data_IF_553202337727
#
_entry.id   IF_553202337727
#
_cell.length_a   1.000
_cell.length_b   1.000
_cell.length_c   1.000
_cell.angle_alpha   90.00
_cell.angle_beta   90.00
_cell.angle_gamma   90.00
#
_symmetry.space_group_name_H-M   'P 1'
#
loop_
_entity.id
_entity.type
_entity.pdbx_description
1 polymer ?
#
# COMPACT_ATOMS: atom_id res chain seq x y z
N UNK A 1 -10.87 -14.75 -5.49
CA UNK A 1 -12.04 -14.25 -4.82
C UNK A 1 -12.14 -12.68 -5.45
N UNK A 2 -13.32 -12.34 -5.39
CA UNK A 2 -13.74 -10.42 -5.87
C UNK A 2 -13.29 -9.48 -4.96
N UNK A 3 -12.79 -8.54 -5.53
CA UNK A 3 -11.98 -7.84 -4.66
C UNK A 3 -12.87 -6.73 -5.06
N UNK A 4 -12.94 -5.82 -3.67
CA UNK A 4 -14.00 -4.71 -3.67
C UNK A 4 -12.40 -3.76 -4.47
N UNK A 5 -13.33 -2.77 -5.35
CA UNK A 5 -12.49 -1.39 -5.54
C UNK A 5 -13.00 -0.10 -5.68
N UNK A 6 -12.53 1.04 -6.04
CA UNK A 6 -12.74 2.25 -5.75
C UNK A 6 -11.96 2.76 -6.75
N UNK A 7 -13.53 3.35 -7.58
CA UNK A 7 -12.92 4.58 -8.88
C UNK A 7 -12.60 5.93 -8.37
N UNK A 8 -11.58 6.59 -9.46
CA UNK A 8 -11.60 7.78 -9.12
C UNK A 8 -13.06 9.02 -8.69
N UNK A 9 -13.74 8.18 -9.94
CA UNK A 9 -15.47 8.63 -9.71
C UNK A 9 -16.40 8.10 -8.43
N UNK A 10 -15.38 8.21 -7.05
CA UNK A 10 -16.25 7.62 -5.99
C UNK A 10 -16.87 6.41 -6.10
N UNK A 11 -17.00 5.54 -7.33
CA UNK A 11 -17.75 4.95 -7.69
C UNK A 11 -16.50 3.15 -7.33
N UNK A 12 -17.80 1.88 -6.35
CA UNK A 12 -16.78 0.73 -5.91
C UNK A 12 -18.13 -0.18 -7.19
N UNK A 13 -17.09 -0.90 -7.54
CA UNK A 13 -17.13 -2.08 -8.08
C UNK A 13 -16.56 -3.15 -7.34
N UNK A 14 -16.82 -5.04 -8.05
CA UNK A 14 -16.15 -5.79 -7.48
C UNK A 14 -15.38 -6.49 -8.42
N UNK A 15 -14.33 -6.80 -8.38
CA UNK A 15 -13.73 -7.58 -9.66
C UNK A 15 -12.70 -8.80 -9.32
N UNK A 16 -12.47 -9.26 -10.66
CA UNK A 16 -11.65 -10.54 -9.97
C UNK A 16 -10.23 -10.19 -9.77
N UNK A 17 -9.33 -10.67 -9.37
CA UNK A 17 -7.77 -10.63 -8.70
C UNK A 17 -6.96 -10.48 -10.82
N UNK A 18 -7.41 -11.37 -11.05
CA UNK A 18 -7.00 -11.40 -12.73
C UNK A 18 -7.53 -9.53 -13.13
N UNK A 19 -8.14 -8.95 -13.06
CA UNK A 19 -8.22 -7.88 -13.57
C UNK A 19 -8.23 -6.90 -12.59
N UNK A 20 -8.20 -7.12 -11.69
CA UNK A 20 -7.66 -6.04 -10.21
C UNK A 20 -6.44 -5.51 -11.06
N UNK A 21 -5.34 -6.87 -11.13
CA UNK A 21 -3.73 -6.55 -11.86
C UNK A 21 -3.81 -5.28 -13.14
N UNK A 22 -4.52 -5.84 -13.67
CA UNK A 22 -5.03 -5.01 -15.18
C UNK A 22 -5.52 -3.81 -14.69
N UNK A 23 -6.34 -3.45 -13.99
CA UNK A 23 -6.66 -1.92 -13.22
C UNK A 23 -5.70 -0.92 -12.72
N UNK A 24 -4.87 -2.22 -11.78
CA UNK A 24 -3.95 -1.28 -11.41
C UNK A 24 -2.76 -1.30 -11.93
N UNK A 25 -2.31 -1.87 -13.54
CA UNK A 25 -1.71 -1.13 -14.02
C UNK A 25 -2.04 -0.56 -15.00
N UNK A 26 -2.91 -0.17 -15.18
CA UNK A 26 -3.64 0.82 -16.08
C UNK A 26 -4.40 2.00 -15.54
N UNK A 27 -3.91 2.24 -14.23
CA UNK A 27 -4.33 3.29 -13.17
C UNK A 27 -5.63 3.63 -13.26
N UNK A 28 -6.75 2.95 -13.73
CA UNK A 28 -7.85 2.93 -13.79
C UNK A 28 -9.21 2.69 -12.17
N UNK A 29 -8.32 2.60 -11.32
CA UNK A 29 -8.67 2.77 -9.49
C UNK A 29 -7.90 3.12 -8.67
N UNK A 30 -8.36 4.05 -7.86
CA UNK A 30 -7.67 5.11 -7.09
C UNK A 30 -7.16 3.68 -5.49
N UNK A 31 -8.29 2.83 -5.18
CA UNK A 31 -8.00 2.16 -3.93
C UNK A 31 -8.62 0.81 -4.50
N UNK A 32 -8.22 -0.52 -3.39
CA UNK A 32 -8.76 -1.27 -3.50
C UNK A 32 -9.05 -2.02 -2.30
N UNK A 33 -9.65 -3.27 -1.58
CA UNK A 33 -9.86 -3.73 -0.48
C UNK A 33 -9.31 -5.33 -0.69
N UNK A 34 -8.62 -5.77 0.45
CA UNK A 34 -8.00 -6.79 0.70
C UNK A 34 -8.35 -7.35 2.07
N UNK A 35 -8.24 -8.32 2.66
CA UNK A 35 -8.07 -8.52 3.82
C UNK A 35 -7.52 -7.93 4.79
N UNK A 36 -6.72 -7.32 4.91
CA UNK A 36 -6.19 -6.38 5.52
C UNK A 36 -6.45 -5.17 5.80
N UNK A 37 -7.70 -4.59 5.01
CA UNK A 37 -8.22 -2.92 4.39
C UNK A 37 -8.11 -2.58 3.56
N UNK A 38 -8.42 -0.97 3.44
CA UNK A 38 -8.26 -0.36 2.06
C UNK A 38 -6.52 -0.32 1.47
N UNK A 39 -6.48 -0.07 0.13
CA UNK A 39 -5.10 -0.24 0.14
C UNK A 39 -4.81 1.06 -1.13
N UNK A 40 -4.41 2.31 -1.01
CA UNK A 40 -4.22 3.30 -2.02
C UNK A 40 -3.43 2.76 -3.21
N UNK A 41 -3.65 2.97 -4.63
CA UNK A 41 -2.53 3.09 -4.89
C UNK A 41 -1.89 4.83 -5.54
N UNK A 42 -1.02 4.48 -5.66
CA UNK A 42 0.19 5.38 -5.94
C UNK A 42 0.69 6.03 -4.72
N UNK A 43 -0.32 5.56 -3.34
CA UNK A 43 0.58 6.49 -1.90
C UNK A 43 1.09 5.35 -1.34
N UNK A 44 0.25 4.23 -0.91
CA UNK A 44 0.97 2.76 -0.56
C UNK A 44 1.50 2.52 -1.54
N UNK A 45 3.00 1.85 -0.95
CA UNK A 45 3.82 1.43 -1.98
C UNK A 45 3.32 -0.39 -1.57
N UNK A 46 2.47 -0.46 -3.19
CA UNK A 46 1.84 -1.53 -3.58
C UNK A 46 3.10 -2.48 -3.77
N UNK A 47 4.50 -2.89 -3.65
CA UNK A 47 5.34 -3.24 -3.86
C UNK A 47 6.60 -2.75 -3.09
N UNK A 48 6.21 -2.73 -1.98
CA UNK A 48 7.36 -2.45 -1.00
C UNK A 48 8.52 -3.92 -0.94
N UNK A 49 9.03 -3.70 -1.85
CA UNK A 49 10.52 -4.54 -1.95
C UNK A 49 11.02 -3.95 -0.37
N UNK A 50 11.06 -5.03 0.32
CA UNK A 50 11.56 -4.75 2.06
C UNK A 50 12.92 -3.93 1.77
N UNK A 51 12.65 -2.74 1.57
CA UNK A 51 14.15 -1.47 2.17
C UNK A 51 14.01 -2.11 3.87
N UNK A 52 14.56 -3.08 4.15
CA UNK A 52 15.00 -3.00 5.60
C UNK A 52 15.54 -1.58 6.01
N UNK A 53 14.46 -1.17 6.37
CA UNK A 53 14.75 0.45 6.82
C UNK A 53 15.83 -0.25 7.92
N UNK A 54 17.21 0.15 8.35
CA UNK A 54 17.92 -0.18 8.94
C UNK A 54 18.74 1.30 9.88
N UNK A 55 17.60 2.14 9.80
CA UNK A 55 17.34 3.75 10.27
C UNK A 55 17.19 4.29 11.16
N UNK A 56 16.55 3.31 12.05
CA UNK A 56 15.77 4.00 13.00
C UNK A 56 16.22 3.35 14.60
N UNK A 57 18.03 3.17 14.67
CA UNK A 57 18.24 3.84 15.83
C UNK A 57 19.23 4.69 15.69
N UNK A 58 18.97 6.28 16.03
CA UNK A 58 20.15 6.96 15.85
C UNK A 58 20.35 7.22 17.30
N UNK A 59 21.90 5.91 17.64
CA UNK A 59 22.71 6.22 18.06
C UNK A 59 23.44 7.69 18.51
N UNK A 60 22.25 8.41 19.97
CA UNK A 60 23.16 9.54 20.61
C UNK A 60 22.61 9.16 22.02
N UNK A 61 24.02 8.53 22.66
CA UNK A 61 24.84 9.00 23.83
C UNK A 61 24.01 9.93 24.98
N UNK A 62 23.84 9.53 26.24
CA UNK A 62 24.47 10.19 27.26
C UNK A 62 24.66 9.44 28.71
N UNK A 63 25.74 9.21 29.24
CA UNK A 63 26.37 8.49 30.19
C UNK A 63 27.35 8.74 29.98
N UNK A 64 28.20 9.03 30.18
CA UNK A 64 29.92 9.07 30.40
C UNK A 64 29.66 10.68 31.58
N UNK A 65 30.41 9.76 32.85
CA UNK A 65 31.01 10.73 34.13
C UNK A 65 30.29 11.57 34.70
N UNK A 66 29.43 11.05 36.27
CA UNK A 66 30.13 11.19 37.59
C UNK A 66 30.09 10.03 38.63
#
# INVERSE_FOLDING_TARGET
MLIQVKYPDDRYDYVKERTLDLLIESDKITEFKRSTGWVKIGVDPIRTKTANDSDKYPNERRGLLH
#
